data_IF_601810577217
#
_entry.id   IF_601810577217
#
_cell.length_a   1.000
_cell.length_b   1.000
_cell.length_c   1.000
_cell.angle_alpha   90.00
_cell.angle_beta   90.00
_cell.angle_gamma   90.00
#
_symmetry.space_group_name_H-M   'P 1'
#
loop_
_entity.id
_entity.type
_entity.pdbx_description
1 polymer ?
#
# COMPACT_ATOMS: atom_id res chain seq x y z
N UNK A 1 -39.95 -3.54 0.34
CA UNK A 1 -39.02 -2.50 1.49
C UNK A 1 -38.41 -3.97 2.51
N UNK A 2 -37.47 -4.30 2.14
CA UNK A 2 -36.49 -5.61 2.94
C UNK A 2 -36.65 -4.77 4.38
N UNK A 3 -37.42 -5.55 5.14
CA UNK A 3 -37.44 -5.73 7.16
C UNK A 3 -36.30 -6.21 7.44
N UNK A 4 -34.93 -5.29 7.33
CA UNK A 4 -33.50 -5.74 7.90
C UNK A 4 -33.46 -5.56 9.61
N UNK A 5 -33.49 -6.62 10.19
CA UNK A 5 -33.44 -7.25 11.29
C UNK A 5 -31.76 -6.20 12.06
N UNK A 6 -31.83 -5.09 12.55
CA UNK A 6 -30.95 -4.21 13.36
C UNK A 6 -29.83 -4.90 13.74
N UNK A 7 -30.46 -6.08 14.88
CA UNK A 7 -29.02 -6.90 15.56
C UNK A 7 -28.29 -7.56 14.64
N UNK A 8 -29.13 -8.30 13.76
CA UNK A 8 -28.46 -9.12 13.37
C UNK A 8 -27.35 -8.50 11.44
N UNK A 9 -28.06 -7.16 11.15
CA UNK A 9 -27.22 -6.36 10.71
C UNK A 9 -25.51 -6.21 11.44
N UNK A 10 -25.59 -5.30 12.86
CA UNK A 10 -24.72 -4.97 13.63
C UNK A 10 -23.42 -6.33 13.87
N UNK A 11 -24.42 -7.31 13.80
CA UNK A 11 -23.78 -8.60 13.82
C UNK A 11 -22.45 -8.97 12.74
N UNK A 12 -23.42 -8.86 12.06
CA UNK A 12 -22.90 -9.50 10.60
C UNK A 12 -21.68 -8.44 9.93
N UNK A 13 -21.82 -7.18 10.23
CA UNK A 13 -20.88 -5.67 10.23
C UNK A 13 -19.65 -6.29 11.15
N UNK A 14 -20.16 -6.27 12.56
CA UNK A 14 -19.02 -7.04 13.53
C UNK A 14 -17.74 -7.64 13.51
N UNK A 15 -18.65 -9.06 12.80
CA UNK A 15 -17.81 -9.92 12.23
C UNK A 15 -17.08 -9.91 10.99
N UNK A 16 -17.40 -9.32 10.26
CA UNK A 16 -16.83 -8.88 8.76
C UNK A 16 -15.06 -8.46 8.80
N UNK A 17 -14.65 -9.20 8.49
CA UNK A 17 -12.67 -8.83 8.55
C UNK A 17 -12.34 -8.68 7.47
N UNK A 18 -13.08 -7.76 6.15
CA UNK A 18 -12.84 -6.99 5.21
C UNK A 18 -13.04 -8.22 4.06
N UNK A 19 -12.03 -7.69 3.04
CA UNK A 19 -11.84 -8.32 1.60
C UNK A 19 -10.28 -8.31 1.55
N UNK A 20 -9.68 -10.13 0.89
CA UNK A 20 -8.43 -10.17 1.29
C UNK A 20 -7.64 -8.88 0.10
N UNK A 21 -6.65 -8.32 0.30
CA UNK A 21 -5.86 -7.43 -0.41
C UNK A 21 -6.47 -6.23 -0.82
N UNK A 22 -8.05 -5.67 -0.17
CA UNK A 22 -8.20 -4.88 -0.31
C UNK A 22 -8.48 -3.77 1.22
N UNK A 23 -7.27 -2.70 1.55
CA UNK A 23 -7.19 -2.17 2.44
C UNK A 23 -6.78 -3.07 3.69
N UNK A 24 -6.24 -4.00 3.19
CA UNK A 24 -6.28 -5.53 4.66
C UNK A 24 -5.34 -5.06 5.06
N UNK A 25 -5.42 -5.04 6.95
CA UNK A 25 -4.49 -4.80 7.78
C UNK A 25 -3.33 -6.05 8.26
N UNK A 26 -2.64 -6.09 7.39
CA UNK A 26 -1.91 -7.76 7.62
C UNK A 26 -0.95 -7.89 9.14
N UNK A 27 -0.81 -6.58 9.51
CA UNK A 27 0.56 -5.83 10.69
C UNK A 27 -0.02 -4.57 11.70
N UNK A 28 -0.07 -4.83 13.09
CA UNK A 28 -0.73 -3.82 13.67
C UNK A 28 0.33 -4.54 15.03
N UNK A 29 1.17 -3.92 15.23
CA UNK A 29 1.73 -4.26 16.66
C UNK A 29 2.76 -2.53 16.82
N UNK A 30 2.95 -2.15 18.09
CA UNK A 30 3.82 -1.07 18.24
C UNK A 30 3.53 0.15 17.39
N UNK A 31 4.85 0.27 17.07
CA UNK A 31 5.50 0.99 16.13
C UNK A 31 4.63 1.22 14.34
N UNK A 32 4.44 0.08 14.28
CA UNK A 32 4.20 -0.59 12.90
C UNK A 32 2.85 -0.95 12.42
N UNK A 33 2.42 -0.39 11.40
CA UNK A 33 1.25 -0.90 10.74
C UNK A 33 1.55 -1.28 9.44
N UNK A 34 0.86 -2.09 8.80
CA UNK A 34 1.25 -2.84 7.58
C UNK A 34 -0.17 -3.18 6.65
N UNK A 35 -0.28 -2.27 5.99
CA UNK A 35 -1.95 -2.44 5.40
C UNK A 35 -1.80 -3.01 3.77
N UNK A 36 -2.29 -4.24 3.33
CA UNK A 36 -2.49 -4.85 2.32
C UNK A 36 -3.31 -4.36 1.03
N UNK A 37 -3.52 -3.23 0.08
CA UNK A 37 -4.25 -3.01 -0.65
C UNK A 37 -4.01 -3.00 -2.10
N UNK A 38 -3.23 -4.56 -2.28
CA UNK A 38 -2.97 -4.85 -3.76
C UNK A 38 -3.69 -4.72 -4.73
N UNK A 39 -5.00 -4.80 -4.37
CA UNK A 39 -6.28 -4.16 -5.71
C UNK A 39 -6.65 -3.11 -5.88
N UNK A 40 -6.10 -2.24 -5.34
CA UNK A 40 -5.70 -0.73 -6.21
C UNK A 40 -5.11 -0.66 -7.40
N UNK A 41 -5.57 -0.43 -8.39
CA UNK A 41 -5.15 -0.72 -9.76
C UNK A 41 -5.01 0.98 -10.02
N UNK A 42 -4.81 1.85 -9.54
CA UNK A 42 -4.87 3.26 -9.92
C UNK A 42 -5.01 4.13 -8.98
N UNK A 43 -4.64 5.43 -10.04
CA UNK A 43 -4.15 6.69 -8.34
C UNK A 43 -5.30 7.18 -7.64
N UNK A 44 -6.35 7.03 -8.07
CA UNK A 44 -7.54 7.46 -7.72
C UNK A 44 -8.04 6.36 -6.35
N UNK A 45 -8.07 4.98 -6.29
CA UNK A 45 -8.13 3.88 -5.18
C UNK A 45 -7.10 4.45 -4.41
N UNK A 46 -5.98 4.96 -4.58
CA UNK A 46 -4.48 4.41 -4.02
C UNK A 46 -4.96 5.83 -3.00
N UNK A 47 -5.20 7.23 -3.31
CA UNK A 47 -5.39 8.69 -2.58
C UNK A 47 -6.76 8.44 -1.82
N UNK A 48 -8.28 7.59 -2.50
CA UNK A 48 -8.86 7.40 -0.96
C UNK A 48 -8.18 7.37 0.07
N UNK A 49 -7.18 6.48 -0.21
CA UNK A 49 -6.30 6.14 1.61
C UNK A 49 -6.03 6.84 1.77
N UNK A 50 -4.44 7.26 0.98
CA UNK A 50 -3.52 8.27 0.98
C UNK A 50 -3.93 9.80 1.54
N UNK A 51 -5.09 9.86 1.50
CA UNK A 51 -5.50 11.14 2.05
C UNK A 51 -5.46 11.43 3.48
N UNK A 52 -5.84 10.29 4.47
CA UNK A 52 -6.37 10.26 5.34
C UNK A 52 -4.96 9.51 6.25
N UNK A 53 -3.60 9.21 5.59
CA UNK A 53 -2.56 8.73 6.19
C UNK A 53 -1.46 9.65 6.56
N UNK A 54 -0.65 10.25 7.21
CA UNK A 54 0.29 10.88 7.77
C UNK A 54 1.55 9.96 7.88
N UNK A 55 2.64 10.43 7.42
CA UNK A 55 3.66 9.17 7.24
C UNK A 55 3.93 8.39 6.76
N UNK A 56 3.20 8.05 5.71
CA UNK A 56 3.39 6.38 5.49
C UNK A 56 4.44 6.35 4.06
N UNK A 57 5.21 4.96 4.17
CA UNK A 57 6.02 4.40 2.87
C UNK A 57 4.61 3.98 2.17
N UNK A 58 4.61 4.51 1.24
CA UNK A 58 3.65 4.08 0.22
C UNK A 58 4.39 3.08 -1.01
N UNK A 59 3.98 2.28 -1.18
CA UNK A 59 5.02 1.09 -2.07
C UNK A 59 3.73 0.96 -3.24
N UNK A 60 3.91 1.55 -4.57
CA UNK A 60 3.33 1.24 -5.68
C UNK A 60 4.10 0.71 -6.88
N UNK A 61 3.33 0.46 -7.91
CA UNK A 61 4.32 -0.39 -9.17
C UNK A 61 3.13 -1.13 -9.76
N UNK A 62 3.59 -1.71 -10.69
CA UNK A 62 2.80 -2.77 -12.48
C UNK A 62 2.95 -1.61 -13.31
N UNK A 63 1.81 -1.92 -14.32
CA UNK A 63 1.18 -1.22 -15.19
C UNK A 63 0.44 0.01 -14.70
N UNK A 64 0.94 1.30 -15.29
CA UNK A 64 0.32 1.98 -14.95
C UNK A 64 -1.08 2.39 -15.49
N UNK A 65 -2.32 2.37 -15.78
CA UNK A 65 -3.18 3.20 -16.45
C UNK A 65 -2.78 4.27 -17.23
N UNK A 66 -3.33 4.20 -18.63
CA UNK A 66 -2.90 5.11 -19.48
C UNK A 66 -4.01 6.72 -19.23
N UNK A 67 -3.58 8.01 -18.77
CA UNK A 67 -3.81 8.91 -18.61
C UNK A 67 -4.27 9.29 -16.98
N UNK A 68 -4.08 7.81 -16.50
CA UNK A 68 -4.16 8.02 -14.57
C UNK A 68 -3.16 9.01 -14.62
N UNK A 69 -3.93 10.12 -13.33
CA UNK A 69 -2.77 11.33 -12.68
C UNK A 69 -3.20 11.07 -11.26
N UNK A 70 -2.15 11.77 -10.43
CA UNK A 70 -1.63 11.47 -8.95
C UNK A 70 -2.27 12.89 -9.07
N UNK A 71 -3.40 13.51 -8.14
CA UNK A 71 -4.20 14.59 -7.68
C UNK A 71 -3.98 14.99 -6.42
N UNK A 72 -3.46 14.16 -5.81
CA UNK A 72 -3.39 14.80 -4.56
C UNK A 72 -2.47 15.91 -4.35
N UNK A 73 -2.85 17.12 -3.11
CA UNK A 73 -2.14 18.39 -2.93
C UNK A 73 -0.73 18.07 -2.39
N UNK A 74 -0.14 18.95 -2.61
CA UNK A 74 1.15 19.02 -1.86
C UNK A 74 1.20 19.19 -0.23
N UNK A 75 0.26 19.51 0.08
CA UNK A 75 -0.10 19.43 1.96
C UNK A 75 -0.32 18.28 2.24
N UNK A 76 -1.01 17.85 1.57
CA UNK A 76 -1.61 16.31 2.11
C UNK A 76 -0.53 15.10 1.72
N UNK A 77 0.21 14.93 0.70
CA UNK A 77 1.44 14.22 0.13
C UNK A 77 2.84 14.76 1.24
N UNK A 78 2.83 16.09 2.20
CA UNK A 78 3.83 16.44 2.57
C UNK A 78 4.74 15.16 3.36
N UNK A 79 4.24 14.30 4.15
CA UNK A 79 4.94 13.25 4.88
C UNK A 79 4.47 12.12 4.14
N UNK A 80 3.96 11.52 2.81
CA UNK A 80 4.25 10.49 2.20
C UNK A 80 5.61 10.61 1.42
N UNK A 81 5.99 8.45 0.93
CA UNK A 81 7.42 9.09 0.56
C UNK A 81 6.57 7.79 -0.09
N UNK A 82 6.88 7.31 -1.49
CA UNK A 82 6.78 6.80 -2.78
C UNK A 82 7.92 5.69 -2.55
N UNK A 83 7.73 4.44 -2.95
CA UNK A 83 8.95 3.37 -3.18
C UNK A 83 8.18 3.19 -4.21
N UNK A 84 8.84 3.11 -5.11
CA UNK A 84 8.20 2.54 -6.37
C UNK A 84 9.05 1.40 -7.19
N UNK A 85 8.53 0.49 -7.32
CA UNK A 85 8.75 -1.07 -7.95
C UNK A 85 8.39 -1.50 -9.23
N UNK A 86 9.63 -2.36 -9.84
CA UNK A 86 8.87 -3.17 -11.35
C UNK A 86 9.83 -2.33 -12.55
N UNK A 87 9.03 -3.34 -13.54
CA UNK A 87 9.75 -2.60 -15.00
C UNK A 87 9.14 -1.37 -15.30
N UNK A 88 8.02 -0.73 -14.98
CA UNK A 88 7.33 0.81 -14.94
C UNK A 88 7.56 1.87 -14.32
N UNK A 89 8.52 1.56 -13.53
CA UNK A 89 9.30 2.58 -12.30
C UNK A 89 9.31 4.03 -12.91
N UNK A 90 9.59 3.98 -14.26
CA UNK A 90 10.31 5.61 -14.73
C UNK A 90 9.22 6.11 -15.05
N UNK A 91 7.94 5.43 -15.23
CA UNK A 91 6.92 6.19 -15.60
C UNK A 91 6.12 6.79 -14.53
N UNK A 92 6.03 5.55 -13.51
CA UNK A 92 5.72 6.26 -11.98
C UNK A 92 6.30 7.95 -11.57
N UNK A 93 7.70 7.74 -11.63
CA UNK A 93 8.61 8.45 -10.94
C UNK A 93 8.26 9.96 -12.09
N UNK A 94 8.15 9.88 -13.47
CA UNK A 94 7.59 10.83 -13.78
C UNK A 94 6.36 11.80 -13.42
N UNK A 95 5.18 10.47 -13.00
CA UNK A 95 3.54 11.56 -12.49
C UNK A 95 3.69 11.64 -11.24
N UNK A 96 4.73 11.26 -10.71
CA UNK A 96 4.51 11.86 -9.09
C UNK A 96 5.94 12.97 -9.09
N UNK A 97 6.67 13.36 -10.29
CA UNK A 97 8.03 14.23 -10.24
C UNK A 97 6.87 15.68 -9.60
N UNK A 98 7.89 16.18 -8.86
CA UNK A 98 7.69 17.51 -7.99
C UNK A 98 6.49 17.68 -7.51
N UNK A 99 6.01 16.27 -6.59
CA UNK A 99 4.64 16.09 -6.07
C UNK A 99 4.87 15.80 -4.86
N UNK A 100 5.24 14.20 -4.55
CA UNK A 100 6.03 14.10 -3.67
C UNK A 100 7.64 13.10 -3.46
N UNK A 101 8.06 12.99 -2.21
CA UNK A 101 9.44 12.76 -2.60
C UNK A 101 9.29 11.06 -2.64
N UNK A 102 10.13 10.44 -4.14
CA UNK A 102 9.41 9.26 -4.68
C UNK A 102 11.15 8.45 -4.82
N UNK A 103 11.39 7.32 -4.62
CA UNK A 103 12.22 5.88 -4.98
C UNK A 103 11.91 5.24 -5.82
N UNK A 104 12.73 4.42 -6.58
CA UNK A 104 12.29 3.50 -7.17
C UNK A 104 13.51 2.57 -7.06
N UNK A 105 12.87 1.06 -7.44
CA UNK A 105 13.77 -0.02 -7.43
C UNK A 105 13.47 -1.41 -8.16
N UNK A 106 14.52 -1.95 -8.42
CA UNK A 106 14.34 -3.37 -9.66
C UNK A 106 12.47 -4.22 -8.90
N UNK A 107 12.80 -4.68 -7.94
CA UNK A 107 11.30 -5.46 -7.17
C UNK A 107 11.18 -5.16 -5.80
N UNK A 108 10.21 -5.72 -5.64
CA UNK A 108 9.22 -5.45 -4.15
C UNK A 108 10.38 -5.71 -2.89
N UNK A 109 11.37 -6.69 -3.59
CA UNK A 109 12.04 -7.00 -2.10
C UNK A 109 13.17 -6.09 -2.06
N UNK A 110 13.67 -5.40 -2.82
CA UNK A 110 14.31 -4.14 -2.53
C UNK A 110 14.01 -3.19 -1.67
N UNK A 111 12.70 -2.96 -2.32
CA UNK A 111 11.68 -2.07 -1.87
C UNK A 111 12.01 -2.17 -0.20
N UNK A 112 11.39 -3.40 0.16
CA UNK A 112 10.78 -3.54 1.44
C UNK A 112 12.27 -3.55 2.15
N UNK A 113 13.14 -4.15 1.99
CA UNK A 113 14.27 -3.98 2.65
C UNK A 113 14.93 -2.22 3.18
N UNK A 114 14.75 -1.57 1.72
CA UNK A 114 15.13 -0.32 2.05
C UNK A 114 14.30 0.76 3.22
N UNK A 115 12.15 -0.11 3.18
CA UNK A 115 11.85 1.05 4.23
C UNK A 115 11.95 0.25 5.08
N UNK A 116 12.42 -1.08 5.40
CA UNK A 116 12.98 -1.45 6.89
C UNK A 116 13.90 -0.98 7.75
N UNK A 117 14.98 -0.84 6.72
CA UNK A 117 16.14 -0.23 6.84
C UNK A 117 15.79 1.35 7.76
N UNK A 118 14.92 2.25 7.06
CA UNK A 118 14.62 3.44 7.26
C UNK A 118 14.04 3.57 8.29
N UNK A 119 12.94 2.75 8.83
CA UNK A 119 12.37 2.14 9.76
C UNK A 119 12.64 2.38 11.21
N UNK A 120 13.63 0.85 11.19
CA UNK A 120 15.26 0.73 12.28
C UNK A 120 16.13 2.30 12.64
N UNK A 121 16.20 3.21 11.55
CA UNK A 121 16.94 3.99 11.77
C UNK A 121 15.60 5.22 12.95
N UNK A 122 14.32 5.26 12.43
CA UNK A 122 13.46 6.44 13.11
C UNK A 122 12.62 5.56 14.09
N UNK A 123 13.18 4.36 15.52
CA UNK A 123 12.69 3.45 16.14
C UNK A 123 11.14 3.85 16.94
N UNK A 124 11.39 5.15 17.05
CA UNK A 124 10.33 5.44 18.25
C UNK A 124 8.89 6.35 17.38
N UNK A 125 8.79 6.66 16.14
CA UNK A 125 7.92 7.08 15.31
C UNK A 125 6.81 5.82 14.81
N UNK A 126 6.03 6.06 14.80
CA UNK A 126 4.63 5.52 14.67
C UNK A 126 4.52 5.21 12.97
N UNK A 127 4.90 4.37 12.17
CA UNK A 127 5.61 3.87 10.80
C UNK A 127 4.46 3.18 10.26
N UNK A 128 3.78 3.91 9.01
CA UNK A 128 2.58 2.96 8.18
C UNK A 128 3.25 2.21 6.75
N UNK A 129 3.62 1.37 6.37
CA UNK A 129 3.49 0.66 5.06
C UNK A 129 2.71 0.36 4.37
N UNK A 130 2.13 1.13 3.25
CA UNK A 130 0.84 0.73 2.23
C UNK A 130 1.31 0.51 1.18
N UNK A 131 0.73 -0.78 0.59
CA UNK A 131 1.02 -1.48 -0.32
C UNK A 131 -0.10 -0.98 -1.08
N UNK A 132 -0.19 0.16 -2.00
CA UNK A 132 -1.35 0.29 -2.84
C UNK A 132 -0.61 0.65 -3.93
N UNK A 133 -0.74 -0.26 -5.26
CA UNK A 133 0.32 -0.69 -6.16
C UNK A 133 0.30 0.48 -7.65
N UNK A 134 -1.47 1.07 -7.59
CA UNK A 134 -1.55 2.18 -8.06
C UNK A 134 -1.24 1.41 -9.83
N UNK A 135 -1.17 0.59 -9.94
CA UNK A 135 -1.12 -0.32 -11.21
C UNK A 135 -1.45 -1.68 -11.51
N UNK A 136 -2.20 -1.93 -12.76
CA UNK A 136 -2.25 -3.61 -13.03
C UNK A 136 -0.95 -4.78 -12.40
N UNK A 137 -1.09 -5.47 -12.34
CA UNK A 137 -0.19 -6.43 -11.95
C UNK A 137 0.01 -7.18 -12.87
N UNK A 138 -0.14 -7.83 -14.32
CA UNK A 138 -0.12 -8.44 -15.11
C UNK A 138 1.46 -8.47 -15.77
N UNK A 139 2.26 -7.20 -15.11
CA UNK A 139 3.92 -7.21 -15.66
C UNK A 139 4.82 -8.26 -15.19
N UNK A 140 4.11 -9.23 -13.63
CA UNK A 140 4.98 -9.63 -12.92
C UNK A 140 4.26 -10.66 -12.25
N UNK A 141 3.02 -10.71 -11.96
CA UNK A 141 1.97 -11.57 -11.05
C UNK A 141 0.99 -12.01 -11.92
N UNK A 142 -0.07 -12.79 -11.83
CA UNK A 142 -0.76 -13.67 -13.03
C UNK A 142 -2.27 -12.18 -12.13
N UNK A 143 -2.61 -12.11 -11.34
CA UNK A 143 -3.71 -11.12 -10.72
C UNK A 143 -2.76 -10.57 -9.70
N UNK A 144 -4.27 -9.48 -8.87
CA UNK A 144 -3.63 -8.57 -8.20
C UNK A 144 -3.84 -9.20 -6.80
N UNK A 145 -4.61 -10.75 -6.58
CA UNK A 145 -4.71 -11.81 -5.63
C UNK A 145 -2.86 -12.16 -5.63
N UNK A 146 -2.42 -12.93 -6.19
CA UNK A 146 -0.73 -13.25 -6.32
C UNK A 146 -0.23 -12.48 -5.49
N UNK A 147 -0.09 -11.39 -6.20
CA UNK A 147 0.45 -9.99 -6.05
C UNK A 147 0.22 -9.71 -4.47
N UNK A 148 -0.43 -9.37 -4.27
CA UNK A 148 -0.84 -9.19 -2.89
C UNK A 148 -0.52 -10.63 -1.55
N UNK A 149 -0.40 -11.54 -2.18
CA UNK A 149 0.10 -12.66 -1.45
C UNK A 149 1.00 -13.08 -1.63
N UNK A 150 2.35 -12.68 -2.51
CA UNK A 150 3.27 -12.47 -2.17
C UNK A 150 4.20 -11.97 -1.98
N UNK A 151 3.32 -9.99 -1.44
CA UNK A 151 3.78 -8.96 -0.52
C UNK A 151 3.28 -9.59 0.86
N UNK A 152 2.59 -10.48 1.29
CA UNK A 152 2.33 -11.06 2.83
C UNK A 152 3.28 -11.93 2.85
N UNK A 153 3.60 -13.01 2.03
CA UNK A 153 5.16 -13.75 2.10
C UNK A 153 6.29 -13.12 3.11
N UNK A 154 7.04 -11.83 1.75
CA UNK A 154 7.66 -11.32 2.59
C UNK A 154 7.64 -10.47 3.52
N UNK A 155 6.53 -9.90 3.99
CA UNK A 155 6.32 -9.59 5.16
C UNK A 155 6.70 -10.33 5.99
N UNK A 156 6.32 -11.48 6.51
CA UNK A 156 5.89 -12.61 7.21
C UNK A 156 7.14 -13.10 7.41
N UNK A 157 8.29 -13.01 6.24
CA UNK A 157 10.05 -13.19 6.48
C UNK A 157 10.37 -12.03 7.14
N UNK A 158 10.05 -10.62 7.13
CA UNK A 158 10.50 -9.52 8.02
C UNK A 158 10.29 -9.34 9.27
N UNK A 159 9.16 -9.81 9.42
CA UNK A 159 8.76 -9.77 10.77
C UNK A 159 9.31 -10.99 11.95
N UNK A 160 9.29 -12.00 11.13
CA UNK A 160 9.71 -13.27 11.93
C UNK A 160 11.51 -13.40 12.15
N UNK A 161 11.81 -12.64 11.38
CA UNK A 161 13.73 -12.18 11.79
C UNK A 161 13.86 -11.55 12.54
N UNK A 162 12.55 -10.67 12.95
CA UNK A 162 12.78 -10.22 14.44
C UNK A 162 12.39 -10.68 15.57
N UNK A 163 11.99 -11.44 16.01
CA UNK A 163 11.72 -12.24 17.17
C UNK A 163 12.81 -13.04 17.46
#
# INVERSE_FOLDING_TARGET
>A
KLKLNKKKLIRSINRFKGLDYRQQIIFDKKNLTIINDSKSTSFASSENVLKNLSDAYWILGGIPKKGDKFKLSKIKSKNLKAFIFGAHRKKFLKILKNKLKAKSFRNLQETLKTIFSEINRHKFKKNIIFFSPAGASFDSFKNFEDRGYYFNQIIKKYINAKR
#
